data_IF_257686745004
#
_entry.id   IF_257686745004
#
_cell.length_a   1.000
_cell.length_b   1.000
_cell.length_c   1.000
_cell.angle_alpha   90.00
_cell.angle_beta   90.00
_cell.angle_gamma   90.00
#
_symmetry.space_group_name_H-M   'P 1'
#
loop_
_entity.id
_entity.type
_entity.pdbx_description
1 polymer ?
#
# COMPACT_ATOMS: atom_id res chain seq x y z
N UNK A 1 14.37 0.43 10.46
CA UNK A 1 12.83 0.84 9.75
C UNK A 1 11.85 0.68 11.45
N UNK A 2 11.07 1.58 11.99
CA UNK A 2 10.56 1.97 13.07
C UNK A 2 9.02 0.92 12.46
N UNK A 3 8.60 0.00 13.36
CA UNK A 3 7.09 -1.43 12.98
C UNK A 3 6.24 0.10 12.86
N UNK A 4 5.16 -0.47 11.63
CA UNK A 4 3.82 0.47 12.15
C UNK A 4 3.02 0.34 13.53
N UNK A 5 3.43 -1.22 14.36
CA UNK A 5 2.79 -0.68 15.62
C UNK A 5 3.89 0.37 16.65
N UNK A 6 4.92 0.46 16.20
CA UNK A 6 5.57 1.61 17.09
C UNK A 6 5.09 2.83 16.57
N UNK A 7 5.28 3.37 14.75
CA UNK A 7 4.46 4.55 14.72
C UNK A 7 2.88 5.02 15.03
N UNK A 8 2.44 3.52 15.37
CA UNK A 8 0.82 4.03 15.93
C UNK A 8 0.84 4.38 17.49
N UNK A 9 1.57 3.94 18.03
CA UNK A 9 1.99 4.33 19.45
C UNK A 9 2.55 5.58 19.47
N UNK A 10 3.27 6.05 18.73
CA UNK A 10 3.82 7.53 18.68
C UNK A 10 2.54 8.44 17.92
N UNK A 11 1.89 7.90 17.13
CA UNK A 11 0.46 8.45 17.14
C UNK A 11 -0.28 8.97 18.14
N UNK A 12 -1.10 8.22 18.61
CA UNK A 12 -1.43 7.80 20.14
C UNK A 12 -0.60 8.61 21.01
N UNK A 13 0.72 8.73 21.54
CA UNK A 13 0.99 9.90 22.06
C UNK A 13 1.16 11.34 22.05
N UNK A 14 1.16 11.45 20.95
CA UNK A 14 1.43 12.76 19.50
C UNK A 14 -0.61 13.10 20.17
N UNK A 15 -1.55 12.28 20.12
CA UNK A 15 -3.09 12.71 20.31
C UNK A 15 -3.04 13.13 21.65
N UNK A 16 -2.81 12.50 22.46
CA UNK A 16 -2.59 12.69 24.25
C UNK A 16 -1.60 13.93 24.47
N UNK A 17 -0.61 14.35 23.55
CA UNK A 17 -0.43 15.12 24.09
C UNK A 17 -0.88 16.67 23.60
N UNK A 18 -1.36 16.58 22.44
CA UNK A 18 -2.16 17.36 21.68
C UNK A 18 -3.66 17.86 22.87
N UNK A 19 -4.10 16.94 23.76
CA UNK A 19 -4.97 17.08 24.53
C UNK A 19 -4.76 17.68 25.84
N UNK A 20 -3.63 18.13 26.12
CA UNK A 20 -3.18 18.84 26.70
C UNK A 20 -4.03 20.59 27.09
N UNK A 21 -4.38 20.88 28.10
CA UNK A 21 -4.67 22.41 28.13
C UNK A 21 -3.73 23.38 28.40
N UNK A 22 -2.38 23.01 29.02
CA UNK A 22 -1.48 23.42 29.00
C UNK A 22 -0.61 24.04 27.41
N UNK A 23 -0.79 23.19 26.43
CA UNK A 23 0.23 23.22 25.36
C UNK A 23 -0.24 24.19 24.54
N UNK A 24 0.45 25.39 24.38
CA UNK A 24 0.50 26.63 23.73
C UNK A 24 -0.33 26.10 22.00
N UNK A 25 -0.82 27.09 21.09
CA UNK A 25 -1.54 26.95 20.12
C UNK A 25 -0.70 26.36 19.05
N UNK A 26 0.43 27.13 18.29
CA UNK A 26 1.47 26.95 18.11
C UNK A 26 2.21 25.45 17.92
N UNK A 27 2.44 25.02 19.08
CA UNK A 27 2.83 23.52 19.64
C UNK A 27 2.00 22.48 18.83
N UNK A 28 0.80 22.86 19.55
CA UNK A 28 -0.36 21.62 19.17
C UNK A 28 -0.27 21.33 17.17
N UNK A 29 -0.19 23.01 17.00
CA UNK A 29 -0.17 22.84 15.31
C UNK A 29 0.87 21.88 14.71
N UNK A 30 2.32 22.33 15.61
CA UNK A 30 3.20 21.46 15.15
C UNK A 30 3.47 19.54 15.54
N UNK A 31 2.74 19.36 16.62
CA UNK A 31 2.57 17.95 16.86
C UNK A 31 1.17 17.47 15.61
N UNK A 32 0.02 18.59 15.33
CA UNK A 32 -0.53 17.83 14.58
C UNK A 32 0.02 17.70 13.28
N UNK A 33 0.44 18.60 12.83
CA UNK A 33 1.68 18.18 11.45
C UNK A 33 2.19 16.90 11.51
N UNK A 34 3.18 16.95 12.68
CA UNK A 34 3.68 15.41 12.68
C UNK A 34 3.01 14.28 12.61
N UNK A 35 1.60 14.54 13.51
CA UNK A 35 0.59 13.20 13.23
C UNK A 35 0.35 12.93 11.92
N UNK A 36 -0.32 14.32 11.18
CA UNK A 36 -0.13 13.96 9.99
C UNK A 36 0.61 12.89 9.11
N UNK A 37 2.01 13.65 8.90
CA UNK A 37 3.10 13.04 8.41
C UNK A 37 3.00 11.77 8.65
N UNK A 38 3.16 11.03 10.00
CA UNK A 38 3.08 10.31 10.66
C UNK A 38 2.23 8.91 9.83
N UNK A 39 0.88 9.47 10.14
CA UNK A 39 -0.37 8.66 9.59
C UNK A 39 0.07 8.46 7.82
N UNK A 40 0.20 9.58 6.89
CA UNK A 40 1.01 9.18 5.71
C UNK A 40 1.44 8.34 5.22
N UNK A 41 2.72 8.74 6.35
CA UNK A 41 3.38 7.32 6.25
C UNK A 41 3.55 5.79 6.48
N UNK A 42 2.19 5.52 7.67
CA UNK A 42 1.74 4.28 7.78
C UNK A 42 1.05 3.62 6.24
N UNK A 43 -0.06 4.58 6.20
CA UNK A 43 -0.63 4.85 4.95
C UNK A 43 -0.03 3.77 3.71
N UNK A 44 1.19 4.31 3.31
CA UNK A 44 2.31 4.64 1.99
C UNK A 44 2.63 2.82 2.15
N UNK A 45 3.24 2.53 3.53
CA UNK A 45 3.76 1.58 3.61
C UNK A 45 2.39 0.44 3.93
N UNK A 46 1.56 0.24 4.19
CA UNK A 46 0.61 -0.15 4.05
C UNK A 46 -0.31 -0.58 3.02
N UNK A 47 -0.21 -0.05 1.52
CA UNK A 47 -0.29 0.39 0.26
C UNK A 47 0.42 -0.54 -0.22
N UNK A 48 1.73 -0.03 -0.16
CA UNK A 48 3.03 -1.25 -0.28
C UNK A 48 3.05 -3.08 -0.22
N UNK A 49 2.78 -2.76 1.33
CA UNK A 49 2.44 -4.21 1.61
C UNK A 49 0.93 -5.09 0.81
N UNK A 50 0.09 -4.50 0.92
CA UNK A 50 -1.06 -4.81 0.05
C UNK A 50 -0.54 -4.92 -1.50
N UNK A 51 -0.36 -4.16 -1.88
CA UNK A 51 0.71 -4.47 -3.11
C UNK A 51 1.61 -5.69 -3.33
N UNK A 52 2.49 -6.20 -2.41
CA UNK A 52 3.09 -7.41 -2.23
C UNK A 52 2.19 -8.75 -2.09
N UNK A 53 0.94 -8.24 -1.36
CA UNK A 53 0.20 -9.40 -1.02
C UNK A 53 -0.51 -9.99 -2.10
N UNK A 54 -1.22 -8.65 -3.04
CA UNK A 54 -1.92 -8.98 -4.66
C UNK A 54 -0.78 -9.73 -5.41
N UNK A 55 -0.12 -9.54 -5.39
CA UNK A 55 1.17 -10.28 -6.44
C UNK A 55 1.32 -11.58 -5.88
N UNK A 56 1.28 -11.67 -4.67
CA UNK A 56 1.54 -13.29 -4.44
C UNK A 56 0.07 -13.94 -4.50
N UNK A 57 -0.84 -13.19 -4.53
CA UNK A 57 -2.36 -14.27 -4.72
C UNK A 57 -2.65 -14.26 -6.09
N UNK A 58 -2.08 -13.44 -6.93
CA UNK A 58 -2.15 -13.25 -8.54
C UNK A 58 -0.78 -14.31 -9.16
N UNK A 59 -0.13 -14.85 -8.61
CA UNK A 59 0.79 -15.61 -9.14
C UNK A 59 0.42 -16.99 -9.18
N UNK A 60 -0.17 -17.45 -10.43
CA UNK A 60 -0.04 -18.94 -11.19
C UNK A 60 1.09 -19.43 -9.87
N UNK A 61 0.32 -20.36 -8.98
CA UNK A 61 1.41 -21.71 -8.70
C UNK A 61 2.17 -22.31 -9.59
N UNK A 62 3.18 -21.78 -10.39
CA UNK A 62 3.63 -22.30 -11.12
C UNK A 62 5.12 -22.88 -10.00
N UNK A 63 4.50 -23.92 -9.57
CA UNK A 63 6.16 -24.94 -9.12
C UNK A 63 7.07 -25.15 -9.45
N UNK A 64 8.34 -25.17 -8.84
CA UNK A 64 9.17 -25.73 -9.56
C UNK A 64 10.76 -24.15 -10.09
N UNK A 65 11.02 -23.77 -8.82
CA UNK A 65 12.65 -23.32 -8.91
C UNK A 65 13.41 -23.95 -8.99
N UNK A 66 13.79 -24.59 -10.53
CA UNK A 66 14.71 -25.00 -10.25
C UNK A 66 15.90 -24.03 -10.53
N UNK A 67 17.45 -24.17 -9.80
CA UNK A 67 18.40 -23.14 -10.19
C UNK A 67 18.57 -22.66 -11.44
N UNK A 68 18.46 -21.52 -11.87
CA UNK A 68 19.51 -21.65 -13.32
C UNK A 68 19.81 -19.94 -13.10
N UNK A 69 21.36 -20.03 -12.78
CA UNK A 69 22.39 -19.22 -12.91
C UNK A 69 22.58 -19.18 -14.24
N UNK A 70 22.92 -18.01 -15.52
CA UNK A 70 23.20 -17.51 -16.55
C UNK A 70 23.54 -16.14 -16.81
N UNK A 71 24.97 -15.88 -16.44
CA UNK A 71 25.71 -15.06 -17.50
C UNK A 71 25.04 -14.48 -18.12
N UNK A 72 24.98 -12.77 -18.04
CA UNK A 72 25.48 -11.54 -18.43
C UNK A 72 26.45 -11.63 -19.87
N UNK A 73 26.33 -11.37 -21.12
CA UNK A 73 27.58 -10.87 -21.94
C UNK A 73 26.69 -10.27 -23.13
N UNK A 74 26.33 -8.85 -23.28
CA UNK A 74 26.36 -8.59 -24.13
C UNK A 74 26.31 -8.32 -25.92
N UNK A 75 25.85 -7.81 -26.83
CA UNK A 75 25.45 -7.71 -27.58
C UNK A 75 24.69 -6.84 -28.47
N UNK A 76 24.60 -5.85 -29.19
CA UNK A 76 24.31 -4.26 -29.33
C UNK A 76 23.60 -4.42 -31.04
N UNK A 77 22.82 -3.51 -31.39
CA UNK A 77 22.51 -3.05 -32.18
C UNK A 77 21.42 -4.10 -33.58
N UNK A 78 20.07 -3.32 -33.86
CA UNK A 78 19.81 -2.20 -34.57
C UNK A 78 18.64 -2.55 -34.35
N UNK A 79 17.46 -1.49 -34.74
CA UNK A 79 16.82 -0.84 -35.68
C UNK A 79 15.69 -1.24 -35.99
N UNK A 80 14.20 -0.01 -35.70
CA UNK A 80 12.82 -0.08 -36.61
C UNK A 80 11.97 -1.13 -36.97
N UNK A 81 11.15 -0.58 -36.22
CA UNK A 81 10.05 -0.35 -37.01
C UNK A 81 8.61 0.25 -36.43
N UNK A 82 8.01 1.25 -36.87
CA UNK A 82 6.26 1.68 -35.89
C UNK A 82 5.69 0.45 -35.85
N UNK A 83 4.25 0.61 -35.08
CA UNK A 83 3.00 0.61 -35.11
C UNK A 83 2.45 0.91 -33.70
N UNK A 84 1.64 1.70 -33.34
CA UNK A 84 0.34 2.04 -32.77
C UNK A 84 0.25 0.95 -32.45
N UNK A 85 -0.21 1.04 -30.91
CA UNK A 85 -1.62 0.30 -30.18
C UNK A 85 -1.97 1.20 -28.75
N UNK A 86 -3.16 1.83 -28.69
CA UNK A 86 -3.62 2.76 -28.24
C UNK A 86 -4.32 1.84 -27.27
N UNK A 87 -4.06 0.79 -26.35
CA UNK A 87 -4.42 0.02 -25.49
C UNK A 87 -5.20 0.33 -24.18
N UNK A 88 -6.57 1.23 -24.22
CA UNK A 88 -6.96 1.65 -22.77
C UNK A 88 -7.48 0.74 -22.18
N UNK A 89 -6.39 0.72 -21.07
CA UNK A 89 -6.67 -0.44 -19.89
C UNK A 89 -8.14 0.14 -19.15
N UNK A 90 -9.25 -0.69 -18.94
CA UNK A 90 -10.17 -0.57 -18.13
C UNK A 90 -9.69 -0.61 -16.60
N UNK A 91 -10.02 -0.04 -16.05
CA UNK A 91 -10.10 -0.15 -14.87
C UNK A 91 -10.75 -1.26 -14.12
N UNK A 92 -10.51 -2.12 -13.15
CA UNK A 92 -11.26 -3.21 -13.07
C UNK A 92 -12.05 -2.58 -11.71
N UNK A 93 -13.42 -2.56 -12.09
CA UNK A 93 -14.04 -2.05 -10.94
C UNK A 93 -14.16 -3.19 -9.97
N UNK A 94 -13.53 -2.96 -8.69
CA UNK A 94 -13.68 -4.21 -7.83
C UNK A 94 -14.97 -4.17 -7.69
N UNK A 95 -15.77 -5.62 -7.70
CA UNK A 95 -17.01 -5.63 -7.13
C UNK A 95 -17.18 -5.77 -5.75
N UNK A 96 -16.99 -4.84 -4.98
CA UNK A 96 -17.12 -4.72 -3.64
C UNK A 96 -18.41 -6.17 -2.94
N UNK A 97 -17.63 -6.89 -3.07
CA UNK A 97 -18.77 -8.03 -2.17
C UNK A 97 -19.85 -7.85 -1.36
N UNK A 98 -20.86 -7.82 -2.03
CA UNK A 98 -22.08 -7.48 -1.66
C UNK A 98 -22.72 -8.44 -0.37
N UNK A 99 -22.01 -8.59 1.02
CA UNK A 99 -22.38 -9.48 1.82
C UNK A 99 -23.97 -9.09 2.14
N UNK A 100 -24.34 -9.90 1.27
CA UNK A 100 -26.08 -9.77 1.73
C UNK A 100 -26.47 -10.57 3.08
N UNK A 101 -26.28 -9.74 3.94
CA UNK A 101 -27.25 -10.45 5.59
C UNK A 101 -28.23 -10.74 5.36
N UNK A 102 -28.30 -12.12 5.10
CA UNK A 102 -29.67 -12.57 5.59
C UNK A 102 -30.32 -11.89 6.63
N UNK A 103 -30.86 -10.75 6.85
CA UNK A 103 -31.41 -11.04 8.49
C UNK A 103 -32.93 -12.29 8.19
N UNK A 104 -32.48 -13.49 8.54
CA UNK A 104 -33.41 -14.41 9.39
C UNK A 104 -34.40 -13.76 9.62
N UNK A 105 -35.70 -12.84 9.33
CA UNK A 105 -37.50 -13.27 10.06
C UNK A 105 -37.77 -14.12 9.55
N UNK A 106 -38.10 -15.20 10.04
CA UNK A 106 -39.11 -15.93 10.48
C UNK A 106 -38.81 -17.06 11.54
N UNK A 107 -39.95 -17.02 12.70
CA UNK A 107 -41.49 -16.01 12.65
C UNK A 107 -41.33 -17.21 14.38
#
# INVERSE_FOLDING_TARGET
MSTIEERLKKLENLSDSIKDNELGIEDAMKLFDEGIKLVRSIEKELDAMEGKIQILMNQPLDNEETPQETQNEEKKVSKVSDKSNKKKSQKPELELFSFEAKTGNHE
#
